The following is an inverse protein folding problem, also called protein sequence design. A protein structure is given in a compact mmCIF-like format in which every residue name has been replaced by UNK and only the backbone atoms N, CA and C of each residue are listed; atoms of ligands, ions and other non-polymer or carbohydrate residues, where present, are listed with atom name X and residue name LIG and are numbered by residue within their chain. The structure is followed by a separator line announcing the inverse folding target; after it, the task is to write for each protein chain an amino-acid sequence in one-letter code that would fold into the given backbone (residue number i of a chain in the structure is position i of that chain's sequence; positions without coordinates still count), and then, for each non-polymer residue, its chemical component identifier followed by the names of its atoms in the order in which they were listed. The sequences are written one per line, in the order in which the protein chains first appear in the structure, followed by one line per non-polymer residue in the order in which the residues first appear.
data_IF_990948961164
#
_entry.id   IF_990948961164
#
_cell.length_a   1.000
_cell.length_b   1.000
_cell.length_c   1.000
_cell.angle_alpha   90.00
_cell.angle_beta   90.00
_cell.angle_gamma   90.00
#
_symmetry.space_group_name_H-M   'P 1'
#
loop_
_entity.id
_entity.type
_entity.pdbx_description
1 polymer ?
#
# COMPACT_ATOMS: atom_id res chain seq x y z
N UNK A 1 -24.76 1.13 17.68
CA UNK A 1 -24.09 0.01 18.62
C UNK A 1 -23.06 0.96 18.73
N UNK A 2 -22.57 0.58 20.16
CA UNK A 2 -21.18 1.28 20.39
C UNK A 2 -19.92 0.41 20.12
N UNK A 3 -18.97 0.83 19.69
CA UNK A 3 -17.69 -0.19 19.36
C UNK A 3 -16.47 0.76 19.24
N UNK A 4 -15.64 0.48 20.32
CA UNK A 4 -14.05 0.48 20.13
C UNK A 4 -13.47 0.20 18.95
N UNK A 5 -12.83 0.79 18.74
CA UNK A 5 -11.93 0.90 17.00
C UNK A 5 -10.22 1.22 17.61
N UNK A 6 -9.37 0.54 17.17
CA UNK A 6 -8.20 0.59 17.40
C UNK A 6 -7.47 0.45 15.95
N UNK A 7 -7.28 1.96 15.33
CA UNK A 7 -6.36 1.85 14.09
C UNK A 7 -4.75 1.85 14.28
N UNK A 8 -4.09 1.31 13.84
CA UNK A 8 -2.25 1.37 13.60
C UNK A 8 -1.88 1.48 12.70
N UNK A 9 -1.07 2.75 11.97
CA UNK A 9 -0.01 2.98 11.02
C UNK A 9 0.93 2.57 11.46
N UNK A 10 1.89 1.59 10.92
CA UNK A 10 3.17 1.64 10.78
C UNK A 10 4.06 1.72 10.34
N UNK A 11 4.12 3.49 9.76
CA UNK A 11 5.02 4.03 8.91
C UNK A 11 6.50 4.12 9.08
N UNK A 12 7.02 4.40 8.49
CA UNK A 12 8.64 3.79 8.45
C UNK A 12 9.14 5.31 9.19
N UNK A 13 8.67 6.15 9.42
CA UNK A 13 9.47 6.99 10.67
C UNK A 13 8.98 7.36 11.95
N UNK A 14 7.19 7.18 11.61
CA UNK A 14 6.50 6.82 13.27
C UNK A 14 5.17 5.70 13.04
N UNK A 15 5.52 5.30 14.68
CA UNK A 15 3.82 4.62 14.31
C UNK A 15 3.10 5.82 15.11
N UNK A 16 1.89 5.12 14.45
CA UNK A 16 0.59 6.08 15.09
C UNK A 16 -0.39 4.83 15.46
N UNK A 17 -0.91 5.25 16.45
CA UNK A 17 -2.27 4.45 17.23
C UNK A 17 -3.20 5.37 17.42
N UNK A 18 -4.34 5.16 17.34
CA UNK A 18 -5.60 5.89 17.25
C UNK A 18 -6.49 5.06 17.80
N UNK A 19 -7.41 5.32 18.71
CA UNK A 19 -8.39 4.51 19.26
C UNK A 19 -9.37 5.66 19.00
N UNK A 20 -10.98 5.09 19.08
CA UNK A 20 -12.24 5.82 18.30
C UNK A 20 -12.86 4.90 18.98
N UNK A 21 -14.33 5.54 19.37
CA UNK A 21 -15.38 5.03 20.38
C UNK A 21 -16.53 5.32 18.27
N UNK A 22 -17.00 4.54 18.24
CA UNK A 22 -17.85 4.27 16.72
C UNK A 22 -19.04 4.08 16.93
N UNK A 23 -19.69 5.46 17.31
CA UNK A 23 -21.63 4.99 17.76
C UNK A 23 -22.09 5.00 16.09
N UNK A 24 -22.86 4.19 15.68
CA UNK A 24 -23.63 4.43 14.53
C UNK A 24 -22.98 4.84 13.19
N UNK A 25 -21.59 4.19 12.94
CA UNK A 25 -20.46 4.69 12.03
C UNK A 25 -19.69 5.76 12.08
N UNK A 26 -20.01 6.35 12.87
CA UNK A 26 -19.53 7.97 13.31
C UNK A 26 -18.30 7.62 14.23
N UNK A 27 -17.22 7.71 13.80
CA UNK A 27 -16.13 7.81 14.93
C UNK A 27 -15.98 8.68 15.77
N UNK A 28 -15.72 9.04 16.90
CA UNK A 28 -15.11 10.12 17.82
C UNK A 28 -13.79 9.65 18.85
N UNK A 29 -12.63 10.13 18.26
CA UNK A 29 -11.09 9.88 18.71
C UNK A 29 -11.25 10.01 20.16
N UNK A 30 -11.02 9.27 21.17
CA UNK A 30 -11.12 9.13 22.73
C UNK A 30 -9.19 9.18 22.53
N UNK A 31 -8.26 8.31 21.90
CA UNK A 31 -7.04 8.71 22.49
C UNK A 31 -5.86 8.53 21.25
N UNK A 32 -5.26 8.78 21.69
CA UNK A 32 -3.75 8.20 19.87
C UNK A 32 -2.11 8.19 20.87
N UNK A 33 -1.44 7.64 20.46
CA UNK A 33 -0.28 7.28 20.81
C UNK A 33 0.86 7.63 19.50
N UNK A 34 2.04 8.15 19.62
CA UNK A 34 3.02 7.89 18.63
C UNK A 34 4.20 7.38 19.03
N UNK A 35 5.04 7.00 18.14
CA UNK A 35 6.61 6.39 18.42
C UNK A 35 7.21 6.41 17.59
N UNK A 36 8.35 6.44 17.74
CA UNK A 36 9.49 6.81 17.05
C UNK A 36 9.09 5.13 15.96
N UNK A 37 9.34 5.04 14.89
CA UNK A 37 9.49 3.83 14.04
C UNK A 37 11.44 2.66 14.62
N UNK A 38 11.21 1.99 14.83
CA UNK A 38 12.34 1.18 15.04
C UNK A 38 12.39 -0.33 13.83
N UNK A 39 13.42 -0.48 13.71
CA UNK A 39 13.39 -2.15 13.15
C UNK A 39 12.67 -2.13 11.99
N UNK A 40 12.68 -0.90 11.07
CA UNK A 40 11.83 -0.63 9.38
C UNK A 40 12.46 0.33 8.66
N UNK A 41 12.75 -0.77 7.11
CA UNK A 41 13.35 -0.12 6.54
C UNK A 41 12.63 0.13 5.11
N UNK A 42 12.33 1.22 4.79
CA UNK A 42 11.78 1.06 2.88
C UNK A 42 10.47 0.70 2.96
N UNK A 43 9.32 0.99 4.44
CA UNK A 43 8.32 -0.31 4.68
C UNK A 43 8.48 -1.32 5.40
N UNK A 44 9.63 -1.89 5.22
CA UNK A 44 9.87 -3.72 5.34
C UNK A 44 10.40 -3.67 7.21
N UNK A 45 9.43 -4.01 7.71
CA UNK A 45 9.81 -4.88 8.86
C UNK A 45 11.46 -5.85 9.15
N UNK A 46 12.40 -5.13 9.27
CA UNK A 46 13.98 -5.21 9.38
C UNK A 46 14.25 -6.12 10.60
N UNK A 47 13.47 -6.09 11.47
CA UNK A 47 13.79 -6.16 12.85
C UNK A 47 12.37 -6.53 14.17
N UNK A 48 11.85 -8.25 14.03
CA UNK A 48 10.61 -7.92 15.05
C UNK A 48 10.66 -7.14 16.50
N UNK A 49 11.47 -7.57 16.93
CA UNK A 49 11.82 -7.11 18.48
C UNK A 49 11.50 -5.60 18.59
N UNK A 50 11.96 -5.10 17.73
CA UNK A 50 12.22 -3.55 17.89
C UNK A 50 11.15 -2.71 17.06
N UNK A 51 10.35 -3.55 16.27
CA UNK A 51 9.27 -2.88 15.61
C UNK A 51 8.15 -3.45 16.54
N UNK A 52 7.76 -4.30 17.01
CA UNK A 52 7.01 -5.23 18.14
C UNK A 52 6.89 -4.37 19.61
N UNK A 53 8.03 -3.89 19.97
CA UNK A 53 8.08 -2.94 20.74
C UNK A 53 7.68 -1.37 20.58
N UNK A 54 8.52 -0.94 19.39
CA UNK A 54 7.53 0.67 19.49
C UNK A 54 6.30 0.09 18.85
N UNK A 55 5.85 -0.63 18.56
CA UNK A 55 4.25 -0.54 18.11
C UNK A 55 3.62 -0.72 19.83
N UNK A 56 3.90 -1.47 20.90
CA UNK A 56 3.48 -1.71 21.49
C UNK A 56 3.77 -0.46 22.78
N UNK A 57 4.62 0.51 22.43
CA UNK A 57 4.85 1.37 23.18
C UNK A 57 3.48 3.13 22.90
N UNK A 58 4.16 2.46 21.47
CA UNK A 58 2.55 3.29 20.61
C UNK A 58 0.91 2.76 21.32
N UNK A 59 1.22 1.95 21.36
CA UNK A 59 -0.24 1.30 21.56
C UNK A 59 -0.85 1.73 23.14
N UNK A 60 -0.17 1.09 23.71
CA UNK A 60 0.05 1.73 25.41
C UNK A 60 -0.19 3.18 25.71
N UNK A 61 0.39 4.02 24.66
CA UNK A 61 0.15 5.32 24.94
C UNK A 61 -1.06 5.90 24.38
N UNK A 62 -1.67 5.32 23.61
CA UNK A 62 -3.46 5.89 23.02
C UNK A 62 -3.96 5.17 23.96
N UNK A 63 -3.74 3.95 24.68
CA UNK A 63 -4.75 3.00 25.71
C UNK A 63 -4.28 4.17 26.91
N UNK A 64 -3.98 4.71 27.19
CA UNK A 64 -3.24 5.72 28.13
C UNK A 64 -4.24 6.56 28.36
N UNK A 65 -4.42 7.34 27.19
CA UNK A 65 -5.16 8.75 27.06
C UNK A 65 -6.65 8.19 26.59
N UNK A 66 -7.07 7.22 26.44
CA UNK A 66 -8.30 7.13 25.71
C UNK A 66 -8.66 6.11 27.05
N UNK A 67 -8.20 6.04 28.18
CA UNK A 67 -8.48 5.37 29.44
C UNK A 67 -9.24 3.69 29.41
N UNK A 68 -9.37 3.15 27.54
CA UNK A 68 -9.60 1.96 27.56
C UNK A 68 -8.91 0.75 27.38
N UNK A 69 -8.90 -0.06 27.27
CA UNK A 69 -8.30 -1.15 27.02
C UNK A 69 -8.95 -1.60 25.76
N UNK A 70 -8.08 -2.34 24.34
CA UNK A 70 -8.16 -3.09 23.60
C UNK A 70 -6.80 -3.98 22.68
N UNK A 71 -7.25 -4.59 21.91
CA UNK A 71 -6.08 -5.46 21.85
C UNK A 71 -6.82 -6.26 20.24
N UNK A 72 -7.03 -5.77 19.75
CA UNK A 72 -7.85 -5.96 18.32
C UNK A 72 -7.75 -4.51 17.15
N UNK A 73 -7.04 -5.01 16.23
CA UNK A 73 -6.99 -3.22 15.64
C UNK A 73 -6.93 -3.84 13.91
N UNK A 74 -7.35 -2.57 13.46
CA UNK A 74 -6.93 -2.86 11.97
C UNK A 74 -5.75 -1.93 11.68
N UNK A 75 -4.33 -2.64 10.87
CA UNK A 75 -3.61 -2.08 10.65
C UNK A 75 -3.22 -1.40 9.52
N UNK A 76 -1.96 -0.44 9.10
CA UNK A 76 -1.61 -0.79 7.76
C UNK A 76 -0.43 -1.84 7.55
N UNK A 77 -0.59 -1.76 5.97
CA UNK A 77 0.39 -2.10 5.16
C UNK A 77 1.18 -1.69 3.81
N UNK A 78 2.42 -1.41 3.81
CA UNK A 78 2.96 -0.72 2.44
C UNK A 78 2.65 -1.33 1.49
N UNK A 79 2.74 -0.48 0.35
CA UNK A 79 2.69 -0.66 -0.99
C UNK A 79 3.59 -1.41 -1.31
N UNK A 80 4.76 -1.53 -0.62
CA UNK A 80 6.12 -2.22 -1.36
C UNK A 80 6.20 -3.65 -1.13
N UNK A 81 5.39 -4.67 -0.63
CA UNK A 81 4.92 -5.27 -0.87
C UNK A 81 4.09 -6.42 -1.84
N UNK A 82 3.47 -5.39 -1.94
CA UNK A 82 1.99 -5.46 -2.68
C UNK A 82 2.29 -6.01 -4.23
N UNK A 83 1.79 -6.62 -5.06
CA UNK A 83 1.34 -6.47 -6.43
C UNK A 83 -0.03 -6.35 -6.82
N UNK A 84 -0.47 -5.84 -7.86
CA UNK A 84 -1.82 -5.43 -8.01
C UNK A 84 -2.09 -6.11 -9.17
N UNK A 85 -3.28 -7.05 -9.55
CA UNK A 85 -3.72 -7.51 -10.70
C UNK A 85 -5.22 -7.55 -11.09
N UNK A 86 -5.57 -7.13 -12.43
CA UNK A 86 -7.06 -6.69 -12.79
C UNK A 86 -7.49 -8.43 -13.13
N UNK A 87 -9.10 -8.72 -12.32
CA UNK A 87 -9.30 -9.80 -12.91
C UNK A 87 -10.81 -9.70 -13.23
N UNK A 88 -11.26 -11.07 -14.06
CA UNK A 88 -12.68 -10.65 -14.23
C UNK A 88 -13.40 -12.24 -13.98
N UNK A 89 -14.91 -11.72 -13.32
CA UNK A 89 -15.89 -13.16 -13.43
C UNK A 89 -16.74 -12.91 -13.64
N UNK A 90 -17.71 -14.03 -14.37
CA UNK A 90 -19.18 -14.38 -14.42
C UNK A 90 -19.66 -14.88 -14.19
N UNK A 91 -21.12 -14.98 -13.78
CA UNK A 91 -22.02 -15.71 -12.77
C UNK A 91 -23.42 -15.85 -13.87
N UNK A 92 -23.64 -16.67 -13.61
CA UNK A 92 -25.15 -16.89 -14.63
C UNK A 92 -26.37 -16.91 -13.58
N UNK A 93 -27.29 -15.86 -13.71
CA UNK A 93 -28.01 -15.39 -12.24
C UNK A 93 -28.97 -16.40 -12.97
N UNK A 94 -30.50 -17.44 -12.14
CA UNK A 94 -31.18 -18.10 -12.97
C UNK A 94 -32.97 -17.21 -12.90
N UNK A 95 -32.23 -15.82 -13.60
CA UNK A 95 -33.34 -14.52 -12.96
C UNK A 95 -33.67 -14.29 -12.02
N UNK A 96 -32.99 -14.26 -11.42
CA UNK A 96 -33.26 -14.06 -9.85
C UNK A 96 -32.98 -12.49 -9.49
N UNK A 97 -33.34 -12.42 -8.50
CA UNK A 97 -32.90 -11.02 -7.88
C UNK A 97 -30.96 -10.67 -7.78
N UNK A 98 -30.55 -9.90 -7.57
CA UNK A 98 -28.73 -9.94 -7.08
C UNK A 98 -29.37 -9.74 -5.86
N UNK A 99 -28.37 -10.66 -4.99
CA UNK A 99 -28.19 -10.34 -3.45
C UNK A 99 -26.74 -10.14 -3.45
N UNK A 100 -26.15 -10.18 -1.93
CA UNK A 100 -25.07 -10.27 -1.69
C UNK A 100 -24.29 -11.39 -1.77
N UNK A 101 -25.01 -12.39 -1.88
CA UNK A 101 -24.62 -13.91 -2.06
C UNK A 101 -24.44 -13.96 -3.66
N UNK A 102 -25.09 -13.67 -4.88
CA UNK A 102 -24.78 -13.49 -5.99
C UNK A 102 -23.32 -12.82 -6.47
N UNK A 103 -23.37 -11.48 -5.30
CA UNK A 103 -22.28 -10.36 -5.27
C UNK A 103 -20.80 -10.87 -5.37
N UNK A 104 -21.29 -11.75 -3.76
CA UNK A 104 -19.86 -12.67 -3.59
C UNK A 104 -19.43 -13.84 -4.43
N UNK A 105 -20.45 -14.23 -5.33
CA UNK A 105 -20.06 -15.42 -5.81
C UNK A 105 -19.49 -14.91 -6.96
N UNK A 106 -19.81 -13.83 -7.54
CA UNK A 106 -19.33 -13.53 -9.02
C UNK A 106 -17.85 -12.68 -8.52
N UNK A 107 -17.38 -11.93 -7.39
CA UNK A 107 -16.19 -12.00 -7.01
C UNK A 107 -15.39 -12.66 -7.02
N UNK A 108 -15.98 -14.07 -5.99
CA UNK A 108 -15.07 -15.14 -6.25
C UNK A 108 -14.33 -15.69 -7.29
N UNK A 109 -15.30 -15.74 -7.99
CA UNK A 109 -15.10 -16.16 -9.79
C UNK A 109 -14.13 -15.17 -10.80
N UNK A 110 -13.78 -13.90 -10.29
CA UNK A 110 -13.19 -13.09 -10.81
C UNK A 110 -11.81 -13.55 -9.80
N UNK A 111 -12.02 -14.32 -8.54
CA UNK A 111 -10.78 -14.33 -8.16
C UNK A 111 -9.74 -15.66 -8.16
N UNK A 112 -11.08 -16.69 -8.29
CA UNK A 112 -10.51 -17.99 -9.58
C UNK A 112 -9.52 -17.50 -10.47
N UNK A 113 -9.73 -17.08 -11.77
CA UNK A 113 -9.11 -16.59 -12.50
C UNK A 113 -8.21 -15.95 -12.62
N UNK A 114 -7.88 -15.70 -11.54
CA UNK A 114 -6.24 -14.35 -11.30
C UNK A 114 -4.86 -15.59 -10.99
N UNK A 115 -4.51 -14.98 -11.88
CA UNK A 115 -3.18 -16.00 -11.94
C UNK A 115 -1.97 -15.18 -10.81
N UNK A 116 -2.43 -15.71 -9.30
CA UNK A 116 -1.70 -15.38 -8.18
C UNK A 116 -0.86 -16.37 -7.82
N UNK A 117 0.37 -16.15 -7.85
CA UNK A 117 1.84 -16.74 -7.73
C UNK A 117 1.15 -17.43 -5.75
N UNK A 118 1.84 -18.58 -5.67
CA UNK A 118 2.00 -19.54 -3.99
C UNK A 118 2.81 -18.02 -2.76
N UNK A 119 3.28 -17.70 -3.39
CA UNK A 119 4.29 -16.93 -2.42
C UNK A 119 3.31 -15.16 -2.16
N UNK A 120 2.04 -15.12 -2.05
CA UNK A 120 1.37 -14.19 -2.05
C UNK A 120 0.21 -14.52 -1.60
N UNK A 121 -0.65 -13.59 -0.63
CA UNK A 121 -1.77 -13.65 -0.35
C UNK A 121 -2.50 -12.14 -0.56
N UNK A 122 -3.59 -12.66 -0.79
CA UNK A 122 -4.97 -11.43 -1.44
C UNK A 122 -4.90 -10.79 0.18
N UNK A 123 -5.15 -9.48 0.14
CA UNK A 123 -5.25 -8.08 1.16
C UNK A 123 -6.39 -7.39 0.80
N UNK A 124 -6.62 -7.05 -0.85
CA UNK A 124 -8.01 -6.56 -0.68
C UNK A 124 -8.32 -7.19 -2.63
N UNK A 125 -9.55 -7.64 -2.30
CA UNK A 125 -10.40 -7.57 -4.10
C UNK A 125 -11.55 -6.41 -4.27
N UNK A 126 -10.87 -5.91 -4.97
CA UNK A 126 -11.97 -4.53 -5.19
C UNK A 126 -12.70 -4.25 -6.54
N UNK A 127 -13.94 -4.71 -6.28
CA UNK A 127 -14.81 -4.55 -7.67
C UNK A 127 -14.70 -2.89 -8.00
N UNK A 128 -14.59 -2.89 -9.30
CA UNK A 128 -15.11 -1.84 -10.22
C UNK A 128 -15.66 -1.21 -11.13
N UNK A 129 -16.39 -2.46 -11.98
CA UNK A 129 -17.23 -2.25 -12.64
C UNK A 129 -18.27 -3.70 -12.17
N UNK A 130 -19.26 -3.68 -12.45
CA UNK A 130 -20.33 -4.71 -12.65
C UNK A 130 -21.09 -4.85 -14.28
N UNK A 131 -21.67 -5.16 -14.56
CA UNK A 131 -22.23 -5.65 -15.99
C UNK A 131 -23.18 -6.36 -15.83
N UNK A 132 -24.57 -6.28 -16.18
CA UNK A 132 -25.35 -7.14 -15.96
C UNK A 132 -26.44 -7.34 -17.27
N UNK A 133 -26.37 -8.58 -17.91
CA UNK A 133 -26.73 -8.83 -18.98
C UNK A 133 -26.04 -7.80 -20.64
N UNK A 134 -26.75 -6.90 -21.01
CA UNK A 134 -26.52 -6.01 -22.00
C UNK A 134 -26.07 -4.74 -21.36
N UNK A 135 -26.36 -4.40 -20.34
CA UNK A 135 -26.37 -3.51 -19.04
C UNK A 135 -24.96 -3.44 -18.50
N UNK A 136 -23.74 -2.37 -18.90
CA UNK A 136 -22.22 -2.03 -18.59
C UNK A 136 -22.12 -0.83 -17.67
N UNK A 137 -21.40 -0.76 -16.50
CA UNK A 137 -21.24 0.05 -16.05
C UNK A 137 -21.90 0.22 -14.89
N UNK A 138 -22.41 -0.62 -13.97
CA UNK A 138 -23.38 -0.67 -12.90
C UNK A 138 -22.64 -0.52 -11.65
N UNK A 139 -22.52 0.41 -10.99
CA UNK A 139 -22.09 0.90 -9.68
C UNK A 139 -22.40 -0.10 -8.67
N UNK A 140 -23.91 -0.64 -8.43
CA UNK A 140 -24.60 -1.36 -7.70
C UNK A 140 -25.18 -2.12 -8.01
N UNK A 141 -25.40 -3.23 -8.03
CA UNK A 141 -25.92 -4.17 -8.92
C UNK A 141 -27.36 -5.02 -8.09
N UNK A 142 -27.09 -4.42 -6.61
CA UNK A 142 -27.90 -5.40 -5.40
C UNK A 142 -29.39 -4.84 -6.10
N UNK A 143 -30.16 -5.99 -5.70
CA UNK A 143 -31.89 -5.67 -6.13
C UNK A 143 -31.81 -5.42 -7.64
N UNK A 144 -31.47 -5.44 -8.60
CA UNK A 144 -31.76 -6.07 -9.75
C UNK A 144 -32.06 -7.39 -10.07
N UNK A 145 -32.58 -7.22 -11.16
CA UNK A 145 -32.77 -8.64 -11.89
C UNK A 145 -32.34 -9.46 -13.26
N UNK A 146 -31.55 -10.07 -12.99
CA UNK A 146 -30.65 -10.35 -14.76
C UNK A 146 -30.49 -11.57 -14.72
N UNK A 147 -30.02 -12.18 -15.97
CA UNK A 147 -29.73 -13.51 -16.29
C UNK A 147 -28.06 -13.88 -16.11
N UNK A 148 -27.46 -13.08 -16.37
CA UNK A 148 -25.95 -12.80 -16.06
C UNK A 148 -25.39 -11.97 -15.54
N UNK A 149 -24.44 -11.85 -14.65
CA UNK A 149 -23.93 -10.84 -13.75
C UNK A 149 -21.99 -11.37 -14.05
N UNK A 150 -21.48 -9.80 -14.46
CA UNK A 150 -20.20 -10.27 -14.57
C UNK A 150 -19.09 -9.00 -13.79
N UNK A 151 -18.29 -9.24 -13.26
CA UNK A 151 -17.48 -7.93 -12.24
C UNK A 151 -16.11 -8.12 -13.24
N UNK A 152 -15.65 -6.70 -13.00
CA UNK A 152 -14.41 -6.63 -12.99
C UNK A 152 -13.53 -6.28 -11.45
N UNK A 153 -12.91 -6.47 -11.03
CA UNK A 153 -11.95 -6.15 -9.79
C UNK A 153 -10.18 -6.08 -9.80
N UNK A 154 -10.20 -5.28 -9.35
CA UNK A 154 -8.59 -4.99 -8.59
C UNK A 154 -8.12 -6.01 -7.60
N UNK A 155 -7.11 -7.00 -7.89
CA UNK A 155 -7.15 -7.87 -6.90
C UNK A 155 -5.46 -7.34 -6.11
N UNK A 156 -5.45 -6.72 -4.73
CA UNK A 156 -4.45 -6.13 -4.01
C UNK A 156 -3.61 -7.86 -3.06
N UNK A 157 -2.60 -8.13 -3.80
CA UNK A 157 -1.98 -9.07 -3.05
C UNK A 157 -0.46 -9.20 -2.52
N UNK A 158 -0.19 -9.23 -1.36
CA UNK A 158 0.99 -9.11 -0.58
C UNK A 158 1.97 -10.23 -0.35
N UNK A 159 3.32 -10.19 -0.36
CA UNK A 159 4.28 -11.53 -0.25
C UNK A 159 4.04 -12.04 1.20
N UNK A 160 3.71 -13.45 1.33
CA UNK A 160 3.47 -14.75 2.66
C UNK A 160 4.51 -14.02 3.84
N UNK A 161 5.67 -14.07 3.33
CA UNK A 161 7.41 -13.65 4.21
C UNK A 161 6.91 -12.29 4.80
N UNK A 162 6.56 -11.15 4.03
CA UNK A 162 6.43 -9.83 4.41
C UNK A 162 5.29 -9.75 5.37
N UNK A 163 3.87 -10.93 4.93
CA UNK A 163 2.83 -10.31 5.90
C UNK A 163 3.34 -11.18 7.25
N UNK A 164 3.46 -12.39 7.06
CA UNK A 164 4.06 -13.47 8.02
C UNK A 164 4.80 -12.31 9.49
N UNK A 165 6.05 -11.52 9.22
CA UNK A 165 6.74 -10.88 9.79
C UNK A 165 6.27 -9.37 10.46
N UNK A 166 5.04 -8.99 9.38
CA UNK A 166 4.20 -7.67 10.01
C UNK A 166 3.49 -8.80 11.16
N UNK A 167 2.40 -9.73 10.75
CA UNK A 167 1.42 -10.66 11.46
C UNK A 167 2.36 -10.88 13.23
N UNK A 168 3.35 -11.04 13.03
CA UNK A 168 4.34 -11.50 14.18
C UNK A 168 4.90 -10.40 14.54
N UNK A 169 5.11 -9.48 14.43
CA UNK A 169 5.97 -8.14 15.26
C UNK A 169 4.41 -7.97 15.73
N UNK A 170 3.12 -7.47 15.26
CA UNK A 170 1.59 -7.36 15.98
C UNK A 170 1.52 -8.21 16.83
N UNK A 171 1.63 -9.16 17.11
CA UNK A 171 1.29 -10.49 18.49
C UNK A 171 1.87 -10.10 18.52
N UNK A 172 3.69 -10.21 18.87
CA UNK A 172 4.68 -10.21 19.51
C UNK A 172 4.37 -9.12 20.50
N UNK A 173 3.39 -7.24 20.08
CA UNK A 173 2.53 -6.10 20.84
C UNK A 173 1.76 -6.36 21.65
N UNK A 174 1.35 -7.87 21.80
CA UNK A 174 0.27 -7.99 22.57
C UNK A 174 -0.83 -8.22 22.03
N UNK A 175 -0.97 -7.58 20.15
CA UNK A 175 -2.02 -7.14 19.59
C UNK A 175 -2.65 -8.09 18.76
N UNK A 176 -4.09 -8.38 18.31
CA UNK A 176 -4.75 -8.95 17.26
C UNK A 176 -5.30 -8.28 16.27
N UNK A 177 -4.63 -8.95 15.00
CA UNK A 177 -5.59 -8.66 13.87
C UNK A 177 -6.89 -8.43 13.70
N UNK A 178 -7.04 -7.07 13.29
CA UNK A 178 -8.70 -7.81 12.52
C UNK A 178 -8.46 -7.41 10.92
N UNK A 179 -8.20 -6.63 10.59
CA UNK A 179 -7.75 -6.44 9.11
C UNK A 179 -6.55 -6.10 9.05
N UNK A 180 -5.63 -5.84 8.18
CA UNK A 180 -4.68 -5.38 6.83
C UNK A 180 -5.38 -4.61 5.83
N UNK A 181 -4.68 -2.94 5.92
CA UNK A 181 -5.36 -2.18 4.83
C UNK A 181 -3.89 -1.75 4.17
N UNK A 182 -4.26 -1.74 2.79
CA UNK A 182 -3.34 -0.59 2.09
C UNK A 182 -3.09 0.70 2.65
N UNK A 183 -1.97 0.71 2.80
CA UNK A 183 -1.90 2.13 3.14
C UNK A 183 -2.49 3.25 2.48
N UNK A 184 -1.78 3.46 1.61
CA UNK A 184 -2.16 4.11 0.47
C UNK A 184 -4.11 4.25 0.50
N UNK A 185 -4.61 3.37 0.76
CA UNK A 185 -6.01 2.91 0.75
C UNK A 185 -6.78 3.64 1.88
N UNK A 186 -5.95 3.50 2.50
CA UNK A 186 -6.46 4.39 4.10
C UNK A 186 -6.45 5.79 4.00
N UNK A 187 -4.76 5.91 3.49
CA UNK A 187 -4.48 7.59 3.28
C UNK A 187 -5.93 8.01 2.33
N UNK A 188 -5.73 7.40 0.95
CA UNK A 188 -7.11 7.92 0.13
C UNK A 188 -8.89 8.10 0.56
N UNK A 189 -8.87 7.06 1.84
CA UNK A 189 -10.69 7.37 2.12
C UNK A 189 -10.78 8.69 3.31
N UNK A 190 -8.84 9.13 4.01
CA UNK A 190 -9.05 10.04 4.92
C UNK A 190 -8.88 11.34 3.92
N UNK A 191 -8.50 11.54 2.79
CA UNK A 191 -8.15 12.85 2.21
C UNK A 191 -9.22 13.32 0.71
N UNK A 192 -9.95 12.02 0.62
CA UNK A 192 -10.55 12.28 -0.73
C UNK A 192 -11.83 12.30 -0.61
N UNK A 193 -12.81 13.42 -1.07
CA UNK A 193 -14.40 13.33 -1.25
C UNK A 193 -14.65 12.89 -2.38
N UNK A 194 -15.83 12.09 -2.17
CA UNK A 194 -16.87 11.38 -3.03
C UNK A 194 -16.66 11.35 -5.06
N UNK A 195 -16.60 13.36 -4.65
CA UNK A 195 -16.19 13.97 -6.02
C UNK A 195 -15.32 13.85 -6.62
N UNK A 196 -14.28 13.88 -6.04
CA UNK A 196 -13.27 13.58 -6.48
C UNK A 196 -12.72 12.13 -7.54
N UNK A 197 -13.08 11.26 -6.34
CA UNK A 197 -13.30 10.12 -6.80
C UNK A 197 -14.05 9.41 -8.11
N UNK A 198 -15.30 9.73 -8.18
CA UNK A 198 -16.45 9.91 -9.12
C UNK A 198 -15.74 10.36 -10.69
N UNK A 199 -14.98 12.01 -10.37
CA UNK A 199 -14.39 12.41 -11.20
C UNK A 199 -12.63 11.98 -11.84
N UNK A 200 -12.27 10.72 -11.21
CA UNK A 200 -10.86 10.11 -11.13
C UNK A 200 -10.19 10.91 -10.59
N UNK A 201 -9.04 10.41 -9.66
CA UNK A 201 -7.96 10.91 -9.07
C UNK A 201 -7.52 10.53 -8.40
N UNK A 202 -6.15 10.95 -8.56
CA UNK A 202 -4.94 10.35 -8.17
C UNK A 202 -4.35 10.75 -6.81
N UNK A 203 -4.71 9.68 -5.59
CA UNK A 203 -3.72 10.54 -4.24
C UNK A 203 -2.51 9.74 -4.17
N UNK A 204 -1.50 10.34 -3.91
CA UNK A 204 0.16 10.25 -3.60
C UNK A 204 0.15 10.65 -2.41
N UNK A 205 0.25 9.24 -1.49
CA UNK A 205 1.01 9.34 -0.09
C UNK A 205 2.69 9.69 0.29
N UNK A 206 3.21 10.92 0.29
CA UNK A 206 4.42 11.16 0.27
C UNK A 206 5.10 11.04 1.87
N UNK A 207 5.34 9.79 1.86
CA UNK A 207 5.98 9.75 3.40
C UNK A 207 7.24 9.07 3.19
N UNK A 208 7.60 9.13 5.08
CA UNK A 208 9.30 9.19 5.30
C UNK A 208 10.25 8.51 4.49
N UNK A 209 10.19 7.14 4.00
CA UNK A 209 10.92 6.39 3.78
C UNK A 209 10.85 5.96 1.81
N UNK A 210 9.04 6.01 1.47
CA UNK A 210 8.30 6.07 0.51
C UNK A 210 7.13 6.62 -0.11
N UNK A 211 6.96 7.09 -0.99
CA UNK A 211 5.66 7.57 -1.69
C UNK A 211 4.72 6.23 -2.30
N UNK A 212 2.93 6.23 -1.90
CA UNK A 212 2.62 5.42 -2.46
C UNK A 212 1.61 6.28 -3.47
N UNK A 213 1.72 5.60 -5.02
CA UNK A 213 -0.09 6.06 -5.26
C UNK A 213 -1.05 5.32 -5.67
N UNK A 214 -2.11 6.24 -5.54
CA UNK A 214 -2.99 5.61 -5.85
C UNK A 214 -4.21 6.11 -6.54
N UNK A 215 -4.57 5.62 -7.73
CA UNK A 215 -5.42 6.23 -8.95
C UNK A 215 -6.79 5.76 -8.44
N UNK A 216 -7.99 6.36 -8.09
CA UNK A 216 -9.55 6.20 -8.11
C UNK A 216 -10.45 6.63 -9.37
N UNK A 217 -11.22 5.83 -9.98
CA UNK A 217 -11.98 6.24 -11.04
C UNK A 217 -13.39 5.48 -11.02
N UNK A 218 -14.04 6.42 -10.65
CA UNK A 218 -15.20 6.19 -10.20
C UNK A 218 -15.52 5.54 -8.78
N UNK A 219 -16.22 4.85 -8.06
CA UNK A 219 -16.60 3.96 -6.90
C UNK A 219 -15.57 3.19 -6.20
N UNK A 220 -14.35 2.99 -7.04
CA UNK A 220 -12.92 2.24 -6.65
C UNK A 220 -12.05 2.50 -7.27
N UNK A 221 -10.77 1.62 -7.20
CA UNK A 221 -9.48 1.67 -6.84
C UNK A 221 -9.11 0.86 -8.17
N UNK A 222 -8.55 1.58 -9.07
CA UNK A 222 -8.20 0.93 -10.40
C UNK A 222 -6.71 0.90 -11.00
N UNK A 223 -5.84 1.69 -9.51
CA UNK A 223 -4.20 1.37 -9.93
C UNK A 223 -3.78 1.85 -8.55
N UNK A 224 -2.73 0.91 -8.62
CA UNK A 224 -1.80 1.58 -7.24
C UNK A 224 -0.21 1.24 -7.68
N UNK A 225 0.48 2.02 -7.00
CA UNK A 225 1.61 1.92 -7.68
C UNK A 225 3.05 2.31 -6.25
N UNK A 226 4.09 1.88 -6.16
CA UNK A 226 4.93 1.80 -5.02
C UNK A 226 6.61 3.10 -5.94
N UNK A 227 6.72 3.87 -4.81
CA UNK A 227 7.98 4.34 -5.12
C UNK A 227 9.02 4.03 -3.71
N UNK A 228 9.92 3.73 -3.33
CA UNK A 228 11.13 3.41 -2.45
C UNK A 228 12.14 4.19 -1.97
N UNK A 229 11.14 5.94 -2.58
CA UNK A 229 11.64 7.39 -2.08
C UNK A 229 10.92 8.03 -1.12
N UNK A 230 11.13 8.99 -0.38
CA UNK A 230 10.44 9.39 0.43
C UNK A 230 11.17 10.74 1.18
N UNK A 231 10.55 11.23 2.11
CA UNK A 231 11.11 12.21 2.98
C UNK A 231 12.84 11.82 3.81
N UNK A 232 12.96 11.31 3.68
CA UNK A 232 14.28 10.24 4.32
C UNK A 232 15.60 10.75 3.22
N UNK A 233 15.00 10.30 1.96
CA UNK A 233 16.41 10.58 0.96
C UNK A 233 16.64 12.22 1.19
N UNK A 234 15.93 13.43 1.19
CA UNK A 234 16.46 14.24 0.88
C UNK A 234 17.21 14.45 2.59
N UNK A 235 16.75 14.04 3.62
CA UNK A 235 17.65 14.15 5.13
C UNK A 235 18.97 13.62 4.54
N UNK A 236 18.75 12.12 4.05
CA UNK A 236 20.39 11.56 3.25
C UNK A 236 21.06 12.75 2.85
N UNK A 237 20.91 13.16 1.60
CA UNK A 237 21.49 14.49 0.75
C UNK A 237 21.97 15.27 1.62
N UNK A 238 21.05 15.87 2.19
CA UNK A 238 21.01 16.85 3.30
C UNK A 238 22.34 16.45 3.91
N UNK A 239 22.33 15.53 4.75
CA UNK A 239 24.00 14.93 5.93
C UNK A 239 25.33 15.27 5.09
N UNK A 240 24.70 14.45 3.49
CA UNK A 240 26.21 14.12 2.93
C UNK A 240 26.42 15.59 2.24
N UNK A 241 25.64 16.78 1.78
CA UNK A 241 25.89 17.66 0.96
C UNK A 241 26.49 18.83 1.95
N UNK A 242 26.00 18.95 3.49
CA UNK A 242 26.11 20.12 3.90
C UNK A 242 27.51 19.60 5.26
N UNK A 243 27.68 17.98 5.11
CA UNK A 243 28.74 17.40 5.73
C UNK A 243 28.10 17.42 7.77
N UNK A 244 27.20 17.19 7.71
CA UNK A 244 26.58 17.14 9.56
C UNK A 244 25.91 15.90 9.26
N UNK A 245 25.92 15.77 10.51
CA UNK A 245 24.82 14.13 11.29
C UNK A 245 23.65 14.26 10.54
N UNK A 246 22.99 13.43 10.52
CA UNK A 246 21.03 12.73 9.92
C UNK A 246 20.53 13.52 10.77
N UNK A 247 20.30 13.28 12.14
CA UNK A 247 19.74 13.98 12.99
C UNK A 247 19.79 15.91 13.06
N UNK A 248 20.71 16.16 12.34
CA UNK A 248 21.17 17.68 12.31
C UNK A 248 20.51 18.10 10.79
N UNK A 249 20.47 17.33 9.57
CA UNK A 249 20.40 17.26 8.60
C UNK A 249 18.87 17.33 8.59
N UNK A 250 17.93 16.47 9.45
CA UNK A 250 16.58 16.53 9.56
C UNK A 250 16.09 17.50 10.51
N UNK A 251 16.81 18.42 11.09
CA UNK A 251 16.23 19.62 12.07
C UNK A 251 16.47 20.35 10.69
N UNK A 252 17.52 20.41 10.12
CA UNK A 252 17.35 21.81 8.63
C UNK A 252 16.49 21.55 7.75
N UNK A 253 15.99 20.57 7.16
CA UNK A 253 14.99 20.17 6.28
C UNK A 253 13.81 20.05 7.13
N UNK A 254 13.69 20.17 8.37
CA UNK A 254 12.42 20.74 8.81
C UNK A 254 12.18 22.21 9.15
N UNK A 255 13.33 22.73 9.54
CA UNK A 255 13.59 24.25 10.30
C UNK A 255 13.59 25.55 8.47
N UNK A 256 14.10 24.78 7.62
CA UNK A 256 15.16 25.82 6.30
C UNK A 256 14.32 24.66 4.97
N UNK A 257 13.63 23.35 5.20
CA UNK A 257 13.03 22.97 3.91
C UNK A 257 12.29 23.81 3.16
N UNK A 258 11.90 23.52 2.01
CA UNK A 258 11.02 23.90 0.70
C UNK A 258 11.96 24.51 -0.14
N UNK A 259 11.00 25.51 -1.18
CA UNK A 259 11.60 26.59 -2.26
C UNK A 259 11.29 27.45 -1.39
N UNK A 260 12.92 28.57 -2.20
CA UNK A 260 12.71 29.62 -1.63
C UNK A 260 11.99 30.08 -3.08
N UNK A 261 11.36 31.43 -1.55
CA UNK A 261 10.47 32.21 -1.99
C UNK A 261 11.00 33.62 -2.82
N UNK A 262 11.92 34.30 -2.11
CA UNK A 262 12.78 35.90 -2.41
C UNK A 262 14.25 34.90 -2.67
N UNK A 263 15.23 36.37 -3.64
CA UNK A 263 16.20 35.67 -3.57
C UNK A 263 17.00 36.28 -1.89
N UNK A 264 16.79 36.59 -1.25
CA UNK A 264 16.81 36.79 0.20
C UNK A 264 16.89 35.83 1.00
N UNK A 265 15.86 34.73 0.93
CA UNK A 265 16.10 33.73 1.23
C UNK A 265 17.10 32.73 1.37
N UNK A 266 17.82 33.00 0.22
CA UNK A 266 18.92 32.32 -0.38
C UNK A 266 19.94 32.42 0.43
N UNK A 267 20.35 33.81 0.63
CA UNK A 267 21.65 34.56 1.09
C UNK A 267 22.02 34.48 2.22
N UNK A 268 21.14 34.04 3.29
CA UNK A 268 21.44 33.76 4.35
C UNK A 268 22.36 32.04 4.89
N UNK A 269 23.26 32.39 6.23
CA UNK A 269 23.75 31.37 6.56
C UNK A 269 23.03 31.19 7.85
N UNK A 270 23.31 29.55 7.83
CA UNK A 270 23.47 28.83 9.10
C UNK A 270 24.31 28.00 9.32
N UNK A 271 24.96 27.94 11.05
CA UNK A 271 25.81 27.72 11.67
C UNK A 271 25.60 25.80 12.02
N UNK A 272 25.74 24.63 11.62
CA UNK A 272 25.76 23.33 11.71
C UNK A 272 26.98 22.69 12.22
N UNK A 273 27.01 21.85 13.22
CA UNK A 273 28.26 20.59 13.28
C UNK A 273 28.98 20.03 11.96
N UNK A 274 29.83 19.59 12.34
CA UNK A 274 30.66 18.64 11.06
C UNK A 274 30.30 17.29 11.59
N UNK A 275 30.13 16.26 11.01
CA UNK A 275 30.86 14.86 11.21
C UNK A 275 31.63 14.50 11.99
N UNK A 276 31.55 14.08 13.02
CA UNK A 276 32.65 13.37 13.71
C UNK A 276 33.50 14.38 14.31
N UNK A 277 33.15 15.82 13.95
CA UNK A 277 33.92 16.68 15.10
C UNK A 277 33.07 16.77 16.86
N UNK A 278 34.05 17.62 17.35
CA UNK A 278 33.24 18.08 18.65
C UNK A 278 31.69 18.81 18.44
N UNK A 279 31.07 18.62 19.52
CA UNK A 279 29.51 19.51 19.42
C UNK A 279 30.01 21.51 19.20
N UNK A 280 31.42 21.26 19.44
CA UNK A 280 32.36 22.58 19.23
C UNK A 280 32.92 22.89 17.88
N UNK A 281 33.10 21.77 16.72
CA UNK A 281 33.50 22.26 15.64
C UNK A 281 32.03 21.88 14.80
N UNK A 282 32.01 23.88 14.69
CA UNK A 282 30.99 23.87 14.01
C UNK A 282 31.32 24.60 12.49
N UNK A 283 30.54 24.63 11.34
CA UNK A 283 31.09 25.23 10.18
C UNK A 283 29.40 26.12 9.53
N UNK A 284 29.62 27.10 8.66
CA UNK A 284 28.52 27.64 8.15
C UNK A 284 28.23 27.01 6.75
N UNK A 285 26.88 27.05 6.22
CA UNK A 285 26.74 26.96 5.02
C UNK A 285 25.27 27.80 5.10
N UNK A 286 25.10 27.77 3.32
CA UNK A 286 23.99 28.79 2.99
C UNK A 286 22.78 27.82 2.67
N UNK A 287 22.39 28.49 3.02
CA UNK A 287 20.82 27.92 2.47
C UNK A 287 20.22 27.70 1.18
N UNK A 288 21.24 28.50 0.19
CA UNK A 288 20.87 28.39 -1.40
C UNK A 288 21.59 26.94 -1.62
N UNK A 289 21.87 25.90 -0.61
CA UNK A 289 22.78 24.69 -0.99
C UNK A 289 21.16 23.74 -0.60
N UNK A 290 20.90 24.07 1.01
CA UNK A 290 20.01 22.99 1.44
C UNK A 290 18.81 23.26 0.18
N UNK A 291 18.43 24.86 -0.27
CA UNK A 291 17.34 24.82 -1.23
C UNK A 291 17.26 23.64 -2.10
N UNK A 292 19.09 24.21 -2.63
CA UNK A 292 19.06 23.54 -4.11
C UNK A 292 19.09 21.59 -4.05
N UNK A 293 19.46 21.33 -3.25
CA UNK A 293 19.22 19.76 -2.49
C UNK A 293 18.23 19.46 -2.70
N UNK A 294 17.19 19.92 -1.76
CA UNK A 294 15.82 20.00 -1.33
C UNK A 294 15.05 19.80 -2.89
N UNK A 295 14.97 20.46 -3.16
CA UNK A 295 14.72 21.16 -4.99
C UNK A 295 14.79 19.61 -5.66
N UNK A 296 16.37 19.02 -5.81
CA UNK A 296 17.10 18.06 -7.12
C UNK A 296 16.00 16.84 -6.35
N UNK A 297 16.09 16.70 -5.00
CA UNK A 297 15.63 15.21 -4.67
C UNK A 297 13.70 15.72 -4.96
N UNK A 298 13.63 16.32 -4.06
CA UNK A 298 11.66 16.38 -4.64
C UNK A 298 11.45 16.35 -6.07
N UNK A 299 11.80 16.91 -7.13
CA UNK A 299 11.98 17.21 -8.67
C UNK A 299 12.67 15.64 -9.21
N UNK A 300 13.56 14.74 -8.35
CA UNK A 300 13.48 13.58 -9.36
C UNK A 300 12.17 12.53 -8.50
N UNK A 301 11.92 12.41 -7.56
CA UNK A 301 10.43 12.05 -6.44
C UNK A 301 8.84 12.28 -7.70
N UNK A 302 8.99 13.65 -7.72
CA UNK A 302 7.98 13.98 -8.62
C UNK A 302 7.80 13.47 -10.05
N UNK A 303 9.13 13.05 -10.68
CA UNK A 303 9.09 12.92 -12.28
C UNK A 303 9.06 11.64 -12.14
N UNK A 304 9.80 10.36 -11.12
CA UNK A 304 9.36 9.32 -11.46
C UNK A 304 7.85 8.84 -10.97
N UNK A 305 7.61 9.55 -10.04
CA UNK A 305 5.59 9.43 -9.64
C UNK A 305 5.20 10.04 -11.18
N UNK A 306 5.51 11.09 -12.21
CA UNK A 306 4.91 11.62 -13.41
C UNK A 306 4.52 10.01 -14.49
N UNK A 307 5.79 9.58 -14.42
CA UNK A 307 6.40 7.96 -15.13
C UNK A 307 5.32 7.14 -14.74
N UNK A 308 4.92 6.76 -13.39
CA UNK A 308 4.15 5.55 -12.92
C UNK A 308 2.88 6.46 -13.30
N UNK A 309 2.30 7.42 -12.93
CA UNK A 309 1.24 8.15 -13.52
C UNK A 309 0.66 8.00 -14.83
N UNK A 310 1.83 7.56 -15.66
CA UNK A 310 1.87 7.86 -17.07
C UNK A 310 1.36 6.43 -17.77
N UNK A 311 2.63 5.44 -16.83
CA UNK A 311 2.52 4.01 -16.53
C UNK A 311 1.04 3.49 -16.64
N UNK A 312 0.11 4.02 -15.63
CA UNK A 312 -1.03 3.52 -15.61
C UNK A 312 -2.22 3.82 -16.51
N UNK A 313 -1.72 4.25 -17.53
CA UNK A 313 -3.14 4.42 -18.46
C UNK A 313 -3.81 4.94 -18.31
N UNK A 314 -4.37 5.57 -17.01
CA UNK A 314 -5.61 6.66 -16.21
C UNK A 314 -5.48 8.30 -16.55
N UNK A 315 -3.67 8.38 -16.73
CA UNK A 315 -3.60 9.85 -16.60
C UNK A 315 -5.16 10.98 -17.23
N UNK A 316 -5.26 10.72 -18.12
CA UNK A 316 -6.48 11.36 -19.02
C UNK A 316 -8.24 11.14 -18.63
N UNK A 317 -8.22 10.08 -17.64
CA UNK A 317 -9.24 9.94 -16.79
C UNK A 317 -9.00 10.47 -15.38
N UNK A 318 -8.33 11.67 -15.00
CA UNK A 318 -7.98 12.36 -13.45
C UNK A 318 -8.58 13.54 -13.63
N UNK A 319 -9.80 13.33 -13.52
CA UNK A 319 -10.63 14.51 -14.00
C UNK A 319 -10.72 15.84 -12.74
N UNK A 320 -10.26 15.24 -11.90
CA UNK A 320 -10.08 15.97 -10.32
C UNK A 320 -8.60 16.09 -9.86
N UNK A 321 -7.78 16.04 -11.19
CA UNK A 321 -6.18 16.06 -10.98
C UNK A 321 -5.97 15.11 -9.51
N UNK A 322 -4.77 15.62 -9.42
CA UNK A 322 -4.05 14.79 -7.83
C UNK A 322 -4.05 15.59 -7.15
N UNK A 323 -4.01 14.58 -5.65
CA UNK A 323 -4.12 15.14 -4.53
C UNK A 323 -2.84 14.67 -3.70
N UNK A 324 -1.91 15.47 -2.89
CA UNK A 324 -0.93 15.02 -2.47
C UNK A 324 -1.31 15.24 -0.99
N UNK A 325 -0.32 13.92 -0.46
CA UNK A 325 -0.54 13.64 1.28
C UNK A 325 0.54 13.10 1.55
N UNK A 326 0.47 12.85 3.16
CA UNK A 326 1.42 12.29 3.89
C UNK A 326 2.83 13.29 4.36
N UNK A 327 3.95 13.39 5.34
CA UNK A 327 5.04 14.08 5.57
C UNK A 327 5.79 14.83 5.28
N UNK A 328 5.78 14.29 4.14
CA UNK A 328 6.81 15.08 3.09
C UNK A 328 5.87 16.39 2.30
N UNK A 329 4.91 16.25 2.11
CA UNK A 329 4.45 17.43 1.57
C UNK A 329 3.92 18.40 1.99
N UNK A 330 4.72 18.72 3.44
CA UNK A 330 4.55 19.88 4.40
C UNK A 330 5.90 20.42 3.57
N UNK A 331 6.93 20.37 2.72
CA UNK A 331 7.94 21.49 2.12
C UNK A 331 6.87 22.46 1.09
N UNK A 332 7.28 23.41 1.84
CA UNK A 332 7.13 24.19 0.80
C UNK A 332 7.11 24.51 -0.13
N UNK A 333 6.12 24.92 -1.02
CA UNK A 333 6.07 24.94 -2.67
C UNK A 333 5.98 23.69 -3.15
N UNK A 334 6.07 22.64 -2.87
CA UNK A 334 6.16 21.04 -3.37
C UNK A 334 4.84 21.48 -4.45
N UNK A 335 3.57 22.11 -4.11
CA UNK A 335 2.39 21.86 -4.98
C UNK A 335 2.72 22.43 -6.29
N UNK A 336 3.47 23.37 -6.07
CA UNK A 336 3.38 23.89 -7.59
C UNK A 336 4.49 23.43 -8.58
N UNK A 337 5.53 22.89 -8.05
CA UNK A 337 6.49 22.03 -8.39
C UNK A 337 5.95 20.72 -9.05
N UNK A 338 5.11 20.04 -8.38
CA UNK A 338 3.85 19.00 -8.50
C UNK A 338 3.32 18.84 -9.81
N UNK A 339 2.43 20.45 -9.52
CA UNK A 339 1.63 21.13 -10.55
C UNK A 339 1.97 21.17 -12.19
N UNK A 340 3.52 21.88 -11.88
CA UNK A 340 3.80 21.78 -13.22
C UNK A 340 4.34 20.41 -14.11
N UNK A 341 5.05 19.33 -13.09
CA UNK A 341 5.93 18.24 -13.85
C UNK A 341 4.60 17.24 -13.78
N UNK A 342 3.58 17.40 -13.33
CA UNK A 342 2.00 16.30 -13.56
C UNK A 342 1.39 16.80 -14.84
N UNK A 343 1.47 18.43 -15.02
CA UNK A 343 0.75 19.13 -15.83
C UNK A 343 -1.11 18.84 -15.76
N UNK A 344 -0.99 18.88 -14.39
CA UNK A 344 -2.26 18.87 -13.97
C UNK A 344 -2.63 19.47 -12.26
N UNK A 345 -3.64 20.07 -12.32
CA UNK A 345 -4.23 20.11 -10.64
C UNK A 345 -3.65 19.29 -9.60
N UNK A 346 -3.15 20.21 -9.05
CA UNK A 346 -2.78 18.91 -7.42
C UNK A 346 -3.06 20.33 -6.24
N UNK A 347 -3.48 19.20 -5.55
CA UNK A 347 -4.08 19.77 -3.96
C UNK A 347 -3.58 18.92 -2.75
N UNK A 348 -2.60 19.90 -1.63
CA UNK A 348 -2.02 19.15 -0.90
C UNK A 348 -3.78 18.95 0.03
N UNK A 349 -3.53 17.72 0.78
CA UNK A 349 -4.45 17.18 1.64
C UNK A 349 -3.99 17.12 3.46
N UNK A 350 -4.91 17.53 4.17
CA UNK A 350 -4.63 16.73 5.44
C UNK A 350 -6.26 15.71 5.30
N UNK A 351 -6.35 14.97 6.70
CA UNK A 351 -7.22 13.79 7.07
C UNK A 351 -8.42 15.00 7.43
N UNK A 352 -9.51 14.25 6.92
CA UNK A 352 -11.26 14.77 7.26
C UNK A 352 -11.00 15.03 8.71
N UNK A 353 -11.78 15.93 9.22
CA UNK A 353 -11.88 16.17 10.70
C UNK A 353 -13.11 15.37 11.19
N UNK A 354 -12.56 14.72 11.98
CA UNK A 354 -13.51 13.79 13.19
C UNK A 354 -13.48 14.54 14.48
N UNK A 355 -14.72 13.91 15.30
CA UNK A 355 -15.08 14.55 16.09
C UNK A 355 -13.87 14.15 16.78
N UNK A 356 -13.19 14.80 18.57
CA UNK A 356 -12.28 14.62 18.68
C UNK A 356 -10.83 14.26 18.80
N UNK A 357 -10.46 14.36 17.88
CA UNK A 357 -9.30 14.62 17.02
C UNK A 357 -8.53 15.60 17.90
N UNK A 358 -7.21 15.26 17.95
CA UNK A 358 -6.39 15.74 18.12
C UNK A 358 -5.45 16.83 17.81
N UNK A 359 -4.87 18.07 17.98
CA UNK A 359 -4.03 19.09 16.98
C UNK A 359 -3.28 18.14 16.42
N UNK A 360 -2.44 17.10 16.88
CA UNK A 360 -1.09 16.22 16.49
C UNK A 360 -1.88 15.56 15.51
N UNK A 361 -3.36 15.22 15.30
CA UNK A 361 -3.38 14.42 14.10
C UNK A 361 -3.84 15.24 12.87
N UNK A 362 -4.05 16.76 12.85
CA UNK A 362 -4.28 16.86 11.69
C UNK A 362 -3.80 17.37 10.43
N UNK A 363 -2.24 16.96 10.63
CA UNK A 363 -1.15 16.59 9.72
C UNK A 363 -1.55 15.94 8.67
N UNK A 364 -1.33 16.31 7.04
CA UNK A 364 -0.85 15.14 6.36
C UNK A 364 0.05 13.71 6.55
N UNK A 365 0.61 13.81 7.38
CA UNK A 365 1.82 12.22 7.69
C UNK A 365 0.66 11.69 9.10
N UNK A 366 -0.60 12.39 9.11
CA UNK A 366 -1.88 11.09 10.00
C UNK A 366 -2.72 10.75 8.74
N UNK A 367 -2.57 10.75 7.93
CA UNK A 367 -4.02 10.77 6.80
C UNK A 367 -4.00 9.36 6.60
N UNK A 368 -3.25 8.24 6.91
CA UNK A 368 -3.32 6.68 7.04
C UNK A 368 -3.87 6.30 8.36
N UNK A 369 -3.75 7.17 9.27
CA UNK A 369 -4.32 6.63 10.51
C UNK A 369 -5.13 6.90 10.55
N UNK A 370 -5.66 7.89 10.50
CA UNK A 370 -7.02 8.21 10.51
C UNK A 370 -8.31 7.33 9.25
N UNK A 371 -7.31 7.51 8.18
CA UNK A 371 -7.93 6.15 7.08
C UNK A 371 -8.25 5.03 7.53
N UNK A 372 -7.62 4.61 8.43
CA UNK A 372 -7.97 3.31 8.92
C UNK A 372 -9.01 3.06 10.15
N UNK A 373 -8.88 4.15 10.52
CA UNK A 373 -10.07 4.17 11.68
C UNK A 373 -11.78 4.56 10.90
N UNK A 374 -11.43 5.21 10.03
CA UNK A 374 -12.93 5.52 9.09
C UNK A 374 -12.82 4.44 8.57
N UNK A 375 -11.97 3.31 7.74
CA UNK A 375 -12.44 2.32 7.01
C UNK A 375 -13.17 1.43 8.34
N UNK A 376 -12.43 1.09 9.53
CA UNK A 376 -12.69 0.63 10.80
C UNK A 376 -14.29 0.87 11.06
N UNK A 377 -14.99 2.10 10.85
CA UNK A 377 -16.03 2.45 10.83
C UNK A 377 -16.98 2.43 9.79
N UNK A 378 -16.76 1.61 8.75
CA UNK A 378 -17.40 1.18 7.76
C UNK A 378 -17.06 1.86 6.32
N UNK A 379 -16.47 2.71 6.11
CA UNK A 379 -15.61 3.79 5.23
C UNK A 379 -14.80 2.96 4.16
N UNK A 380 -15.52 1.68 3.57
CA UNK A 380 -14.94 1.17 2.58
C UNK A 380 -16.17 1.45 1.20
N UNK A 381 -14.88 0.42 0.05
CA UNK A 381 -15.78 0.93 -1.10
C UNK A 381 -17.36 -0.13 -0.99
N UNK A 382 -18.04 0.12 -2.06
CA UNK A 382 -19.30 -0.44 -2.48
C UNK A 382 -19.44 -1.73 -1.73
N UNK A 383 -18.32 -2.73 -2.34
CA UNK A 383 -18.15 -3.90 -2.00
C UNK A 383 -16.53 -4.06 -1.95
N UNK A 384 -16.48 -4.69 -1.27
CA UNK A 384 -14.71 -5.74 -1.08
C UNK A 384 -14.71 -6.89 -0.38
N UNK A 385 -13.72 -7.51 -1.15
CA UNK A 385 -13.42 -8.27 0.24
C UNK A 385 -12.01 -8.10 0.67
N UNK A 386 -12.06 -8.43 2.46
CA UNK A 386 -10.75 -8.12 3.21
C UNK A 386 -9.59 -8.83 3.27
N UNK A 387 -8.76 -8.70 4.07
CA UNK A 387 -7.76 -9.38 4.31
C UNK A 387 -7.82 -10.80 5.11
N UNK A 388 -8.96 -11.28 5.87
CA UNK A 388 -9.50 -11.86 6.52
C UNK A 388 -10.68 -12.95 5.53
N UNK A 389 -10.75 -12.36 4.33
CA UNK A 389 -11.86 -12.64 3.46
C UNK A 389 -13.02 -12.91 3.40
N UNK A 390 -13.40 -11.45 4.17
CA UNK A 390 -15.01 -11.13 4.02
C UNK A 390 -15.51 -10.37 3.39
N UNK A 391 -16.78 -10.42 2.75
CA UNK A 391 -16.99 -9.67 1.86
C UNK A 391 -17.85 -7.98 2.79
N UNK A 392 -17.19 -7.11 2.25
CA UNK A 392 -17.61 -6.01 3.23
C UNK A 392 -18.30 -5.10 2.27
N UNK A 393 -19.47 -4.11 2.66
CA UNK A 393 -20.67 -3.61 1.62
C UNK A 393 -20.88 -2.49 2.61
N UNK A 394 -21.41 -1.24 2.23
CA UNK A 394 -21.65 -0.30 2.87
C UNK A 394 -22.78 -0.27 3.70
N UNK A 395 -23.78 -1.04 3.29
CA UNK A 395 -25.25 -1.31 4.09
C UNK A 395 -24.67 -2.47 5.36
N UNK A 396 -23.81 -3.29 5.57
CA UNK A 396 -23.02 -4.18 6.67
C UNK A 396 -24.07 -3.36 8.07
N UNK A 397 -24.47 -4.03 8.93
CA UNK A 397 -24.79 -3.63 10.33
C UNK A 397 -23.51 -3.88 11.22
N UNK A 398 -22.94 -2.89 11.41
CA UNK A 398 -21.39 -3.37 12.46
C UNK A 398 -21.45 -4.17 13.64
N UNK A 399 -21.49 -5.38 13.73
CA UNK A 399 -21.65 -6.03 14.54
C UNK A 399 -22.36 -7.32 14.03
N UNK A 400 -23.15 -7.50 13.03
CA UNK A 400 -23.68 -9.22 12.99
C UNK A 400 -22.50 -10.52 12.44
N UNK A 401 -22.27 -11.03 13.23
CA UNK A 401 -20.87 -12.30 12.58
C UNK A 401 -21.76 -13.21 11.35
N UNK A 402 -21.02 -12.26 10.05
CA UNK A 402 -20.93 -12.78 8.76
C UNK A 402 -20.19 -13.87 8.99
N UNK A 403 -20.08 -14.97 9.61
CA UNK A 403 -19.97 -16.58 9.87
C UNK A 403 -20.16 -17.34 8.63
N UNK A 404 -21.19 -16.82 8.72
CA UNK A 404 -22.35 -18.00 8.00
C UNK A 404 -21.53 -17.87 6.45
N UNK A 405 -21.57 -16.83 5.55
CA UNK A 405 -20.85 -16.98 4.50
C UNK A 405 -19.10 -16.90 4.31
N UNK A 406 -18.14 -17.16 5.43
CA UNK A 406 -17.34 -17.23 5.35
C UNK A 406 -16.94 -18.85 5.17
N UNK A 407 -17.66 -19.46 5.99
CA UNK A 407 -17.64 -21.31 5.98
C UNK A 407 -18.06 -21.54 4.72
N UNK A 408 -18.36 -21.41 3.61
CA UNK A 408 -18.16 -21.63 2.42
C UNK A 408 -17.06 -21.69 1.27
N UNK A 409 -16.10 -21.11 1.62
CA UNK A 409 -14.75 -20.63 1.11
C UNK A 409 -14.09 -22.11 1.25
N UNK A 410 -14.19 -23.07 2.02
CA UNK A 410 -13.12 -24.28 1.73
C UNK A 410 -13.70 -25.13 0.76
N UNK A 411 -14.65 -25.10 0.23
CA UNK A 411 -15.05 -26.21 -1.24
C UNK A 411 -14.65 -25.97 -2.60
N UNK A 412 -13.49 -24.65 -2.81
CA UNK A 412 -12.79 -24.78 -4.08
C UNK A 412 -11.40 -25.21 -4.23
N UNK A 413 -11.39 -26.54 -3.54
CA UNK A 413 -9.84 -27.11 -4.06
C UNK A 413 -10.50 -28.49 -4.83
N UNK A 414 -9.75 -28.44 -5.93
CA UNK A 414 -10.31 -29.64 -6.92
C UNK A 414 -8.89 -30.53 -7.11
N UNK A 415 -9.41 -31.75 -6.42
CA UNK A 415 -8.32 -33.41 -6.58
C UNK A 415 -6.99 -32.89 -6.12
N UNK A 416 -6.78 -33.98 -5.22
CA UNK A 416 -5.62 -34.75 -4.83
C UNK A 416 -6.84 -35.42 -3.72
N UNK A 417 -7.34 -36.80 -4.23
CA UNK A 417 -7.35 -37.80 -3.48
C UNK A 417 -7.87 -38.87 -4.05
N UNK A 418 -6.93 -39.56 -4.57
CA UNK A 418 -7.33 -41.03 -5.10
C UNK A 418 -5.93 -41.55 -4.71
N UNK A 419 -5.67 -41.88 -3.45
CA UNK A 419 -5.06 -42.54 -3.10
C UNK A 419 -5.71 -44.28 -2.24
N UNK A 420 -5.94 -44.97 -3.56
CA UNK A 420 -6.24 -46.25 -2.95
C UNK A 420 -5.11 -47.43 -3.35
N UNK A 421 -4.84 -48.18 -2.91
CA UNK A 421 -3.92 -49.61 -2.83
C UNK A 421 -2.79 -49.49 -3.70
N UNK A 422 -1.61 -49.20 -3.28
CA UNK A 422 -1.13 -51.01 -3.44
C UNK A 422 -0.36 -50.65 -2.50
N UNK A 423 0.26 -52.56 -2.14
CA UNK A 423 0.30 -52.66 -0.97
C UNK A 423 2.29 -52.72 -0.60
N UNK A 424 2.86 -53.22 0.50
CA UNK A 424 4.26 -53.21 0.50
C UNK A 424 5.24 -54.09 -0.08
N UNK A 425 6.15 -53.48 -0.02
CA UNK A 425 7.95 -53.84 -0.98
C UNK A 425 8.11 -55.07 -0.66
N UNK A 426 8.16 -55.80 -1.86
CA UNK A 426 9.29 -57.42 -1.46
C UNK A 426 10.86 -57.37 -2.72
N UNK A 427 12.13 -57.47 -2.44
CA UNK A 427 12.70 -57.23 -2.99
C UNK A 427 12.92 -57.63 -4.10
N UNK A 428 14.38 -57.37 -4.87
CA UNK A 428 15.16 -58.03 -5.57
C UNK A 428 15.41 -57.45 -6.99
N UNK A 429 16.52 -57.34 -7.86
CA UNK A 429 17.57 -57.21 -7.92
C UNK A 429 18.69 -56.21 -8.93
N UNK A 430 19.58 -55.28 -8.51
CA UNK A 430 20.40 -54.26 -9.53
C UNK A 430 20.25 -54.74 -10.76
N UNK A 431 20.14 -54.12 -11.72
CA UNK A 431 20.31 -53.79 -13.19
C UNK A 431 21.88 -53.41 -13.21
N UNK A 432 23.11 -53.87 -13.84
CA UNK A 432 24.24 -53.51 -14.32
C UNK A 432 24.26 -51.87 -15.12
N UNK A 433 25.69 -51.48 -15.24
CA UNK A 433 26.19 -50.59 -16.19
C UNK A 433 26.04 -50.38 -17.30
N UNK A 434 25.91 -51.45 -18.17
CA UNK A 434 25.60 -51.70 -19.33
C UNK A 434 24.30 -50.88 -19.65
N UNK A 435 23.01 -51.00 -19.26
CA UNK A 435 21.99 -50.68 -19.31
C UNK A 435 21.89 -49.10 -19.70
N UNK A 436 22.68 -48.39 -18.60
CA UNK A 436 22.54 -47.18 -18.45
C UNK A 436 22.93 -46.53 -19.79
N UNK A 437 24.01 -47.14 -20.49
CA UNK A 437 24.72 -46.33 -21.49
C UNK A 437 23.89 -46.45 -23.08
N UNK A 438 22.53 -47.25 -22.74
CA UNK A 438 21.90 -47.19 -24.39
C UNK A 438 20.96 -46.91 -24.49
N UNK A 439 20.50 -45.94 -23.37
CA UNK A 439 19.51 -44.93 -23.19
C UNK A 439 19.81 -43.64 -23.36
N UNK A 440 21.47 -43.25 -22.86
CA UNK A 440 22.34 -42.42 -23.32
C UNK A 440 22.11 -41.70 -24.59
N UNK A 441 22.64 -42.58 -25.17
CA UNK A 441 22.93 -42.40 -27.48
C UNK A 441 21.51 -42.10 -28.09
N UNK A 442 20.21 -42.53 -27.64
CA UNK A 442 19.28 -41.96 -28.38
C UNK A 442 18.69 -40.54 -28.17
N UNK A 443 19.37 -39.41 -26.71
CA UNK A 443 18.46 -38.21 -26.80
C UNK A 443 20.01 -37.92 -28.05
N UNK A 444 20.56 -38.03 -28.74
CA UNK A 444 21.71 -37.09 -29.58
C UNK A 444 21.56 -37.53 -30.99
N UNK A 445 20.30 -37.00 -31.55
CA UNK A 445 20.45 -37.05 -32.72
C UNK A 445 19.38 -36.58 -33.50
N UNK A 446 18.95 -35.39 -34.37
CA UNK A 446 17.87 -34.62 -34.77
C UNK A 446 17.09 -33.37 -33.56
N UNK A 447 17.33 -32.33 -33.84
CA UNK A 447 17.65 -30.87 -35.34
C UNK A 447 17.81 -29.75 -35.04
N UNK A 448 18.70 -29.18 -35.99
CA UNK A 448 19.08 -27.85 -35.82
C UNK A 448 18.32 -27.11 -36.20
N UNK A 449 17.92 -25.81 -35.37
CA UNK A 449 17.25 -24.33 -36.08
C UNK A 449 17.97 -23.24 -35.64
N UNK A 450 19.28 -22.69 -36.36
CA UNK A 450 19.94 -20.95 -35.94
C UNK A 450 18.68 -20.29 -36.01
N UNK A 451 19.14 -18.96 -35.30
CA UNK A 451 18.69 -17.73 -35.19
C UNK A 451 20.09 -17.08 -35.78
N UNK A 452 19.89 -15.94 -36.69
CA UNK A 452 20.21 -15.11 -37.20
C UNK A 452 20.75 -13.98 -36.33
N UNK A 453 22.11 -13.47 -36.14
CA UNK A 453 22.06 -11.99 -36.03
C UNK A 453 21.69 -11.38 -34.65
N UNK A 454 22.39 -10.81 -33.52
CA UNK A 454 22.12 -9.94 -32.83
C UNK A 454 23.80 -9.56 -32.26
N UNK A 455 24.86 -9.24 -32.45
CA UNK A 455 26.06 -8.89 -31.97
C UNK A 455 25.74 -7.20 -31.81
N UNK A 456 24.66 -6.38 -32.34
CA UNK A 456 24.42 -4.94 -31.97
C UNK A 456 24.08 -4.62 -30.86
N UNK A 457 22.84 -5.32 -30.43
CA UNK A 457 22.10 -5.18 -29.14
C UNK A 457 23.28 -5.79 -27.91
N UNK A 458 24.00 -6.18 -28.04
CA UNK A 458 25.59 -6.78 -26.83
C UNK A 458 25.80 -5.53 -26.85
N UNK A 459 26.30 -5.20 -28.09
CA UNK A 459 27.73 -4.15 -27.54
C UNK A 459 26.74 -2.74 -27.29
N UNK A 460 25.72 -2.79 -27.41
CA UNK A 460 24.82 -1.13 -26.72
C UNK A 460 24.40 -1.74 -25.37
N UNK A 461 24.16 -2.97 -25.09
CA UNK A 461 24.15 -3.05 -23.51
C UNK A 461 25.75 -3.11 -22.86
N UNK A 462 26.78 -3.54 -23.14
CA UNK A 462 27.92 -3.26 -22.47
C UNK A 462 28.63 -1.89 -22.61
N UNK A 463 28.13 -1.26 -23.06
CA UNK A 463 28.69 0.56 -23.27
C UNK A 463 27.21 1.28 -22.34
N UNK A 464 26.04 0.97 -22.36
CA UNK A 464 24.93 1.28 -21.27
C UNK A 464 25.75 0.61 -19.58
N UNK A 465 25.96 -0.06 -19.21
CA UNK A 465 26.47 -0.42 -18.20
C UNK A 465 27.89 -0.16 -17.78
N UNK A 466 28.87 0.75 -18.28
CA UNK A 466 29.84 1.44 -18.10
C UNK A 466 29.55 3.10 -17.47
N UNK A 467 28.56 3.51 -17.87
CA UNK A 467 27.93 4.92 -17.51
C UNK A 467 26.99 5.05 -16.38
N UNK A 468 26.75 4.02 -15.66
CA UNK A 468 26.13 4.39 -14.05
C UNK A 468 26.76 3.39 -13.20
#
# INVERSE_FOLDING_TARGET
MEQILLGIDIGSTKICAIIANCKDGVPHIIGTGFHKSQGLKKGSITNIEQASRAIKDAVNDAKRVAGTNINKAVISISSAYTKSTDSSGVLNCLNNEIGIKEINRVIQSALYNASIPNEYEVVHILPYNFKLDDQDFIDDPMGMSGGRLEVSVRIITAQKLSLGNLKKAIKTAGIEIENIVLASYASSIAVLTEDEKNLGVACIDMGGSTCELMIHVGNSLRYNDFLGVGSNHITNDLAMALHTPQSIAEQVKIQYGGFPRTSEDTENLIEIPSIGGSDNDKHQVSLAVVHNVVYARVEETLMILAKSLEHSNLKDQLGSGIVLTGGMVQLDGIRDLAAALFNAPVRLANPIEIDGLFTDLKGPECSTAIGLILYASGKYTNYEIDSEKRIRYLNEKLGEETEQLSKNIHLINPLQEKQSSIANPVNSVPKSAADIKQDLSNITEIKKIQPKNNNFIRQMWEKLTQMF
#
